data_IF_679662947146
#
_entry.id   IF_679662947146
#
_cell.length_a   1.000
_cell.length_b   1.000
_cell.length_c   1.000
_cell.angle_alpha   90.00
_cell.angle_beta   90.00
_cell.angle_gamma   90.00
#
_symmetry.space_group_name_H-M   'P 1'
#
loop_
_entity.id
_entity.type
_entity.pdbx_description
1 polymer ?
#
# COMPACT_ATOMS: atom_id res chain seq x y z
N UNK A 1 8.83 -16.58 -20.67
CA UNK A 1 9.48 -16.24 -19.31
C UNK A 1 8.44 -15.51 -18.34
N UNK A 2 8.33 -15.55 -17.44
CA UNK A 2 7.52 -15.37 -16.19
C UNK A 2 7.52 -14.14 -15.86
N UNK A 3 6.06 -13.55 -15.43
CA UNK A 3 6.13 -11.95 -15.09
C UNK A 3 6.96 -12.36 -14.03
N UNK A 4 6.97 -13.02 -13.03
CA UNK A 4 7.42 -13.05 -11.22
C UNK A 4 9.22 -13.22 -11.85
N UNK A 5 9.24 -13.73 -12.48
CA UNK A 5 11.04 -13.68 -12.50
C UNK A 5 11.64 -12.73 -13.19
N UNK A 6 11.09 -12.09 -13.75
CA UNK A 6 11.16 -10.56 -13.84
C UNK A 6 10.81 -9.71 -13.10
N UNK A 7 9.64 -9.60 -12.23
CA UNK A 7 9.12 -8.64 -10.92
C UNK A 7 10.09 -8.73 -9.77
N UNK A 8 11.27 -9.93 -9.88
CA UNK A 8 11.90 -9.76 -8.88
C UNK A 8 13.49 -9.17 -8.96
N UNK A 9 13.20 -8.79 -10.24
CA UNK A 9 14.81 -8.16 -10.84
C UNK A 9 14.12 -6.54 -10.91
N UNK A 10 13.20 -6.34 -11.19
CA UNK A 10 12.60 -4.78 -11.03
C UNK A 10 13.12 -4.00 -9.75
N UNK A 11 13.72 -2.58 -9.89
CA UNK A 11 13.64 -2.16 -9.08
C UNK A 11 12.40 -1.18 -7.56
N UNK A 12 11.63 -2.42 -8.05
CA UNK A 12 10.13 -1.74 -7.69
C UNK A 12 10.30 -1.74 -6.30
N UNK A 13 9.54 -0.81 -5.35
CA UNK A 13 9.52 -0.81 -3.60
C UNK A 13 8.16 -1.21 -3.33
N UNK A 14 6.75 -1.40 -4.81
CA UNK A 14 5.40 -1.79 -4.18
C UNK A 14 4.84 -2.64 -5.13
N UNK A 15 4.04 -3.52 -4.80
CA UNK A 15 3.16 -4.60 -5.69
C UNK A 15 1.81 -4.25 -5.26
N UNK A 16 1.32 -3.43 -6.38
CA UNK A 16 -0.42 -3.73 -6.57
C UNK A 16 -1.44 -4.56 -6.91
N UNK A 17 -2.32 -4.47 -6.00
CA UNK A 17 -3.52 -5.60 -6.57
C UNK A 17 -4.63 -4.75 -7.28
N UNK A 18 -4.51 -5.29 -8.19
CA UNK A 18 -6.04 -4.71 -9.27
C UNK A 18 -7.31 -5.00 -8.81
N UNK A 19 -8.41 -4.14 -8.79
CA UNK A 19 -9.36 -3.61 -8.24
C UNK A 19 -10.35 -4.78 -8.81
N UNK A 20 -10.23 -5.59 -9.57
CA UNK A 20 -11.19 -6.53 -10.62
C UNK A 20 -10.92 -7.97 -9.44
N UNK A 21 -10.24 -7.81 -8.63
CA UNK A 21 -10.07 -8.86 -7.30
C UNK A 21 -10.34 -8.57 -5.79
N UNK A 22 -10.13 -7.41 -5.75
CA UNK A 22 -10.41 -6.66 -4.59
C UNK A 22 -12.19 -6.70 -4.12
N UNK A 23 -12.55 -6.13 -5.74
CA UNK A 23 -13.89 -5.77 -5.58
C UNK A 23 -14.69 -6.90 -4.96
N UNK A 24 -14.26 -7.75 -5.46
CA UNK A 24 -15.05 -9.59 -4.93
C UNK A 24 -14.26 -10.37 -3.64
N UNK A 25 -13.48 -9.54 -2.96
CA UNK A 25 -13.31 -10.57 -2.01
C UNK A 25 -13.90 -10.91 -1.08
N UNK A 26 -14.56 -10.42 -0.91
CA UNK A 26 -15.70 -10.86 -0.23
C UNK A 26 -17.06 -11.99 -0.32
N UNK A 27 -16.62 -12.04 -1.58
CA UNK A 27 -18.19 -12.78 -2.44
C UNK A 27 -17.31 -13.96 -3.51
N UNK A 28 -15.85 -13.86 -3.37
CA UNK A 28 -15.54 -15.02 -4.33
C UNK A 28 -14.66 -15.67 -3.60
N UNK A 29 -14.47 -16.75 -3.24
CA UNK A 29 -13.54 -17.34 -2.86
C UNK A 29 -11.73 -17.24 -3.68
N UNK A 30 -11.83 -17.67 -5.04
CA UNK A 30 -10.91 -17.36 -5.74
C UNK A 30 -10.26 -16.25 -5.80
N UNK A 31 -11.53 -15.20 -5.73
CA UNK A 31 -10.66 -14.08 -5.89
C UNK A 31 -9.91 -13.72 -4.37
N UNK A 32 -10.48 -13.97 -3.69
CA UNK A 32 -9.91 -14.56 -2.03
C UNK A 32 -8.54 -14.56 -1.86
N UNK A 33 -8.58 -15.83 -2.50
CA UNK A 33 -7.39 -16.72 -2.41
C UNK A 33 -5.87 -15.59 -3.16
N UNK A 34 -6.36 -15.55 -4.63
CA UNK A 34 -5.75 -14.60 -5.55
C UNK A 34 -5.16 -13.23 -4.42
N UNK A 35 -5.72 -12.44 -3.78
CA UNK A 35 -5.67 -11.86 -3.10
C UNK A 35 -4.54 -11.96 -1.71
N UNK A 36 -5.28 -12.91 -0.93
CA UNK A 36 -4.29 -13.16 0.05
C UNK A 36 -2.58 -13.74 -0.28
N UNK A 37 -2.37 -14.67 -1.62
CA UNK A 37 -1.24 -15.26 -2.09
C UNK A 37 -0.82 -13.90 -2.41
N UNK A 38 -0.85 -12.79 -3.03
CA UNK A 38 -0.20 -11.95 -3.60
C UNK A 38 0.07 -10.97 -2.87
N UNK A 39 -0.96 -10.43 -1.45
CA UNK A 39 0.02 -10.47 -0.34
C UNK A 39 1.23 -10.99 0.31
N UNK A 40 1.12 -12.23 0.35
CA UNK A 40 2.23 -13.16 1.15
C UNK A 40 3.33 -13.26 0.11
N UNK A 41 3.07 -12.86 -1.60
CA UNK A 41 4.04 -13.19 -2.31
C UNK A 41 4.72 -11.76 -2.16
N UNK A 42 4.33 -10.60 -2.02
CA UNK A 42 4.57 -8.71 -2.07
C UNK A 42 5.89 -8.71 -1.19
N UNK A 43 4.91 -9.40 0.21
CA UNK A 43 5.85 -9.77 1.77
C UNK A 43 7.31 -10.39 1.64
N UNK A 44 6.98 -11.74 0.88
CA UNK A 44 8.10 -12.40 0.51
C UNK A 44 9.36 -11.80 -0.24
N UNK A 45 8.77 -11.23 -1.27
CA UNK A 45 9.70 -11.13 -1.67
C UNK A 45 10.30 -8.99 -1.34
N UNK A 46 10.07 -8.64 0.02
CA UNK A 46 10.10 -7.33 0.37
C UNK A 46 9.57 -6.10 0.01
N UNK A 47 8.48 -6.23 -0.86
CA UNK A 47 7.17 -5.31 -1.14
C UNK A 47 6.55 -4.97 -0.27
N UNK A 48 6.33 -3.33 0.09
CA UNK A 48 5.04 -3.34 0.43
C UNK A 48 3.57 -3.36 -1.03
N UNK A 49 2.67 -3.79 -0.09
CA UNK A 49 1.60 -4.35 -0.87
C UNK A 49 0.11 -3.47 -0.81
N UNK A 50 -0.10 -3.05 -2.31
CA UNK A 50 -1.29 -1.62 -2.35
C UNK A 50 -2.40 -2.69 -2.82
N UNK A 51 -3.12 -2.50 -1.75
CA UNK A 51 -5.22 -2.92 -2.68
C UNK A 51 -5.50 -1.58 -2.87
N UNK A 52 -5.90 -1.57 -4.38
CA UNK A 52 -6.44 -1.37 -5.47
C UNK A 52 -7.87 -1.40 -5.15
N UNK A 53 -8.64 -0.07 -5.27
CA UNK A 53 -10.68 -0.46 -5.58
C UNK A 53 -11.04 -0.30 -4.13
N UNK A 54 -10.42 -0.63 -3.11
CA UNK A 54 -11.19 -0.57 -1.51
C UNK A 54 -12.43 0.40 -1.93
N UNK A 55 -13.77 0.06 -1.61
CA UNK A 55 -15.38 0.82 -1.98
C UNK A 55 -15.83 0.73 -0.27
N UNK A 56 -15.67 0.19 0.59
CA UNK A 56 -16.70 -0.29 1.52
C UNK A 56 -15.44 -0.67 2.84
N UNK A 57 -16.03 -0.49 4.35
CA UNK A 57 -15.10 -0.98 5.10
C UNK A 57 -15.18 -2.12 5.17
N UNK A 58 -16.33 -3.05 4.94
CA UNK A 58 -16.36 -4.39 5.14
C UNK A 58 -14.98 -5.26 4.52
N UNK A 59 -14.73 -4.69 3.00
CA UNK A 59 -13.15 -5.45 2.58
C UNK A 59 -12.32 -4.56 3.15
N UNK A 60 -12.06 -3.22 3.50
CA UNK A 60 -11.02 -2.82 4.05
C UNK A 60 -10.37 -3.91 4.98
N UNK A 61 -11.33 -4.29 5.93
CA UNK A 61 -11.24 -4.95 7.19
C UNK A 61 -10.92 -6.06 7.23
N UNK A 62 -11.58 -6.85 5.56
CA UNK A 62 -10.65 -7.85 5.21
C UNK A 62 -9.29 -7.64 4.71
N UNK A 63 -8.84 -7.13 4.00
CA UNK A 63 -7.52 -6.42 3.60
C UNK A 63 -6.54 -6.56 4.58
N UNK A 64 -7.20 -6.02 5.83
CA UNK A 64 -6.18 -5.93 6.83
C UNK A 64 -6.09 -7.01 8.03
N UNK A 65 -7.28 -8.02 8.13
CA UNK A 65 -7.06 -9.16 8.22
C UNK A 65 -6.51 -10.20 7.34
N UNK A 66 -6.17 -9.95 5.89
CA UNK A 66 -4.84 -10.47 5.51
C UNK A 66 -3.41 -10.03 5.68
N UNK A 67 -3.05 -8.97 6.33
CA UNK A 67 -2.12 -7.94 6.09
C UNK A 67 -1.80 -7.03 5.89
N UNK A 68 -2.01 -6.34 4.38
CA UNK A 68 -2.14 -5.56 3.40
C UNK A 68 -1.75 -4.63 4.15
N UNK A 69 -0.76 -3.76 3.47
CA UNK A 69 -0.14 -2.82 4.19
C UNK A 69 -1.21 -0.94 3.65
N UNK A 70 -1.54 -1.08 2.32
CA UNK A 70 -1.55 0.00 2.01
C UNK A 70 -2.99 -0.18 1.37
N UNK A 71 -4.03 -0.07 1.23
CA UNK A 71 -5.25 1.09 0.36
C UNK A 71 -5.74 1.98 0.10
N UNK A 72 -6.07 2.03 -1.01
CA UNK A 72 -6.68 2.89 -2.45
C UNK A 72 -7.86 2.57 -2.71
N UNK A 73 -8.92 3.63 -2.55
CA UNK A 73 -10.36 3.40 -2.97
C UNK A 73 -11.61 4.13 -2.38
N UNK A 74 -12.19 4.10 -2.54
CA UNK A 74 -13.65 4.96 -2.57
C UNK A 74 -13.95 5.37 -1.20
N UNK A 75 -13.72 3.86 -0.38
CA UNK A 75 -14.05 3.69 1.04
C UNK A 75 -13.02 4.94 1.73
N UNK A 76 -11.99 5.51 1.17
CA UNK A 76 -11.30 6.16 1.81
C UNK A 76 -11.59 7.98 1.21
N UNK A 77 -11.14 7.64 0.33
CA UNK A 77 -11.65 8.89 -0.53
C UNK A 77 -12.43 9.18 -2.37
N UNK A 78 -12.57 9.83 -2.73
CA UNK A 78 -12.38 9.75 -4.11
C UNK A 78 -11.71 10.62 -4.38
N UNK A 79 -11.26 10.69 -5.93
CA UNK A 79 -10.19 11.29 -6.68
C UNK A 79 -10.90 13.25 -6.46
N UNK A 80 -9.91 13.64 -5.95
CA UNK A 80 -9.98 15.15 -5.62
C UNK A 80 -9.56 16.26 -6.31
N UNK A 81 -10.27 17.27 -6.85
CA UNK A 81 -9.46 18.29 -7.11
C UNK A 81 -8.63 19.13 -6.14
N UNK A 82 -7.59 20.10 -6.43
CA UNK A 82 -5.78 20.72 -5.87
C UNK A 82 -7.15 20.80 -4.60
N UNK A 83 -8.01 22.46 -4.87
CA UNK A 83 -8.18 22.76 -3.54
C UNK A 83 -8.85 21.77 -2.08
N UNK A 84 -9.72 20.58 -2.92
CA UNK A 84 -10.74 19.59 -1.97
C UNK A 84 -9.50 18.81 -1.62
N UNK A 85 -8.35 18.35 -1.93
CA UNK A 85 -7.31 17.74 -1.69
C UNK A 85 -6.72 17.96 -0.73
N UNK A 86 -5.73 19.34 -0.79
CA UNK A 86 -5.45 20.09 0.13
C UNK A 86 -6.23 19.85 1.27
N UNK A 87 -7.06 20.43 1.40
CA UNK A 87 -8.74 20.44 2.46
C UNK A 87 -8.58 19.19 3.48
N UNK A 88 -8.54 17.76 2.44
CA UNK A 88 -8.55 16.65 3.36
C UNK A 88 -7.28 16.20 3.65
N UNK A 89 -6.12 16.82 3.01
CA UNK A 89 -4.86 16.03 3.34
C UNK A 89 -4.82 17.09 5.49
N UNK A 90 -5.31 17.94 5.22
CA UNK A 90 -5.39 18.76 6.69
C UNK A 90 -6.65 18.28 7.52
N UNK A 91 -7.24 17.61 7.37
CA UNK A 91 -8.00 16.76 8.11
C UNK A 91 -7.95 15.08 8.38
N UNK A 92 -6.85 14.55 7.65
CA UNK A 92 -6.22 13.43 7.90
C UNK A 92 -5.26 13.21 8.86
N UNK A 93 -4.92 12.59 9.69
CA UNK A 93 -3.74 12.15 10.72
C UNK A 93 -2.30 11.75 9.68
N UNK A 94 -2.38 12.13 8.93
CA UNK A 94 -1.47 11.69 7.35
C UNK A 94 0.17 12.04 8.11
N UNK A 95 1.14 10.96 8.13
CA UNK A 95 2.63 11.11 8.29
C UNK A 95 3.30 12.44 7.94
N UNK A 96 2.53 12.88 6.31
CA UNK A 96 3.42 13.90 5.83
C UNK A 96 3.32 15.29 6.09
N UNK A 97 2.10 15.37 7.44
CA UNK A 97 1.99 16.84 8.40
C UNK A 97 3.27 16.89 8.63
N UNK A 98 4.09 15.86 9.39
CA UNK A 98 5.19 16.05 10.09
C UNK A 98 6.17 16.55 8.82
N UNK A 99 6.13 16.54 7.44
CA UNK A 99 7.03 16.96 6.24
C UNK A 99 6.77 17.66 5.56
N UNK A 100 6.75 19.30 5.82
CA UNK A 100 6.07 19.82 4.30
C UNK A 100 6.64 19.61 2.55
N UNK A 101 5.66 18.58 1.86
CA UNK A 101 5.95 18.23 0.58
C UNK A 101 6.52 19.42 -0.19
N UNK A 102 6.33 20.75 0.00
CA UNK A 102 6.63 21.88 -0.71
C UNK A 102 7.86 22.90 -0.42
N UNK A 103 8.31 21.74 0.89
CA UNK A 103 9.69 22.36 1.73
C UNK A 103 10.81 20.83 1.29
N UNK A 104 11.39 21.61 0.17
CA UNK A 104 12.29 20.23 0.02
C UNK A 104 13.35 19.62 0.94
N UNK A 105 13.59 20.87 1.84
CA UNK A 105 14.68 20.57 2.91
C UNK A 105 13.73 19.86 4.65
N UNK A 106 12.40 19.50 4.05
CA UNK A 106 11.67 18.92 4.93
C UNK A 106 12.15 17.34 5.07
N UNK A 107 12.61 16.69 4.06
CA UNK A 107 12.90 15.77 3.79
C UNK A 107 14.29 15.15 4.34
N UNK A 108 15.06 15.97 4.53
CA UNK A 108 16.28 15.96 4.86
C UNK A 108 16.76 14.98 6.17
N UNK A 109 15.58 14.82 6.98
CA UNK A 109 15.72 14.73 8.39
C UNK A 109 15.38 13.00 9.03
N UNK A 110 15.04 12.09 8.10
CA UNK A 110 14.47 10.77 8.27
C UNK A 110 15.42 9.70 7.30
N UNK A 111 16.23 9.85 6.41
CA UNK A 111 16.51 8.74 5.73
C UNK A 111 17.81 8.02 6.54
N UNK A 112 18.17 8.68 7.75
CA UNK A 112 19.44 8.39 8.28
C UNK A 112 18.99 6.91 9.33
N UNK A 113 17.33 7.09 9.77
CA UNK A 113 17.01 6.02 10.61
C UNK A 113 16.64 4.58 10.21
N UNK A 114 16.25 4.87 8.62
CA UNK A 114 15.69 3.42 7.99
C UNK A 114 16.85 3.21 7.53
N UNK A 115 18.19 3.86 7.52
CA UNK A 115 19.52 2.96 6.81
C UNK A 115 20.36 1.67 7.99
N UNK A 116 19.81 1.87 9.28
CA UNK A 116 20.47 1.73 10.62
C UNK A 116 19.84 0.55 11.05
N UNK A 117 18.89 0.22 10.44
CA UNK A 117 17.95 -1.35 10.97
C UNK A 117 19.29 -2.41 10.09
N UNK A 118 20.14 -2.94 10.84
CA UNK A 118 20.54 -4.08 10.50
C UNK A 118 19.39 -4.82 10.29
N UNK A 119 20.12 -6.17 8.92
CA UNK A 119 18.91 -7.22 9.15
C UNK A 119 18.84 -8.08 10.06
N UNK A 120 17.78 -8.16 11.08
CA UNK A 120 17.72 -9.53 12.18
C UNK A 120 18.22 -10.89 11.46
N UNK A 121 19.16 -11.23 12.43
CA UNK A 121 19.76 -12.50 12.73
C UNK A 121 18.70 -13.41 12.31
N UNK A 122 18.74 -14.35 11.17
CA UNK A 122 17.80 -15.11 11.23
C UNK A 122 18.26 -16.51 12.15
N UNK A 123 17.27 -16.43 13.39
CA UNK A 123 16.93 -17.69 14.08
C UNK A 123 15.53 -18.32 13.89
#
# INVERSE_FOLDING_TARGET
YSSLSYLRRLPVGELKIDRSFVANVLLDEQDEVIVRSTIDLGHNLGLEVVAEGVENNEVLDRLRGFGCDVAQGFCISRPLDEDRFISWLNTTSHPSRVSDPLNPDAWTLERESIVSREPNPAT
#
